data_IF_352554845183
#
_entry.id   IF_352554845183
#
_cell.length_a   1.000
_cell.length_b   1.000
_cell.length_c   1.000
_cell.angle_alpha   90.00
_cell.angle_beta   90.00
_cell.angle_gamma   90.00
#
_symmetry.space_group_name_H-M   'P 1'
#
loop_
_entity.id
_entity.type
_entity.pdbx_description
1 polymer ?
#
# COMPACT_ATOMS: atom_id res chain seq x y z
N UNK A 1 20.94 -14.82 -32.61
CA UNK A 1 19.90 -13.39 -32.06
C UNK A 1 20.29 -13.19 -30.89
N UNK A 2 20.88 -12.60 -30.17
CA UNK A 2 20.31 -12.05 -28.85
C UNK A 2 19.65 -11.93 -28.45
N UNK A 3 19.02 -12.19 -27.65
CA UNK A 3 17.41 -11.88 -26.90
C UNK A 3 17.89 -10.29 -26.38
N UNK A 4 16.79 -9.45 -27.04
CA UNK A 4 16.28 -8.23 -26.61
C UNK A 4 16.75 -7.68 -24.94
N UNK A 5 17.53 -7.48 -24.43
CA UNK A 5 17.19 -6.76 -23.25
C UNK A 5 16.33 -5.62 -22.97
N UNK A 6 15.00 -6.17 -22.75
CA UNK A 6 14.54 -4.72 -22.28
C UNK A 6 14.86 -3.66 -21.12
N UNK A 7 15.79 -2.94 -21.50
CA UNK A 7 16.19 -1.95 -20.67
C UNK A 7 15.19 -1.61 -19.30
N UNK A 8 15.07 -2.61 -18.16
CA UNK A 8 14.13 -2.37 -17.09
C UNK A 8 14.63 -1.31 -16.42
N UNK A 9 13.53 -0.35 -15.92
CA UNK A 9 13.51 1.54 -15.41
C UNK A 9 14.60 1.20 -14.43
N UNK A 10 15.47 1.70 -14.15
CA UNK A 10 16.63 1.78 -13.05
C UNK A 10 15.94 1.93 -11.43
N UNK A 11 14.84 1.97 -11.61
CA UNK A 11 14.59 2.03 -9.89
C UNK A 11 13.97 -0.04 -10.10
N UNK A 12 13.51 -0.27 -11.04
CA UNK A 12 13.61 -2.31 -10.71
C UNK A 12 14.28 -2.16 -10.49
N UNK A 13 16.06 -2.04 -10.94
CA UNK A 13 17.29 -3.02 -11.03
C UNK A 13 17.61 -2.25 -9.53
N UNK A 14 17.16 -1.28 -9.37
CA UNK A 14 17.29 -1.22 -6.98
C UNK A 14 16.85 -1.66 -6.54
N UNK A 15 15.50 -2.15 -6.87
CA UNK A 15 14.30 -3.21 -6.17
C UNK A 15 15.63 -4.81 -6.54
N UNK A 16 15.61 -4.87 -7.51
CA UNK A 16 16.24 -6.37 -7.69
C UNK A 16 17.29 -6.56 -7.17
N UNK A 17 18.53 -5.46 -6.59
CA UNK A 17 19.49 -5.23 -6.20
C UNK A 17 18.84 -5.33 -4.65
N UNK A 18 18.40 -4.48 -3.91
CA UNK A 18 17.95 -4.66 -2.82
C UNK A 18 17.09 -6.16 -2.60
N UNK A 19 16.37 -6.52 -3.45
CA UNK A 19 15.59 -8.50 -3.29
C UNK A 19 16.63 -8.94 -2.48
N UNK A 20 17.92 -8.96 -4.05
CA UNK A 20 19.22 -9.68 -3.77
C UNK A 20 19.82 -10.10 -2.61
N UNK A 21 20.14 -8.84 -2.04
CA UNK A 21 21.04 -8.37 -0.76
C UNK A 21 20.23 -9.02 0.22
N UNK A 22 19.09 -8.22 0.57
CA UNK A 22 17.91 -8.38 1.74
C UNK A 22 17.24 -9.59 1.81
N UNK A 23 16.62 -9.68 0.59
CA UNK A 23 16.04 -10.56 0.94
C UNK A 23 16.39 -12.36 0.24
N UNK A 24 17.25 -12.14 -0.62
CA UNK A 24 17.59 -13.55 -1.19
C UNK A 24 18.53 -14.48 -0.30
N UNK A 25 18.88 -13.14 -0.53
CA UNK A 25 20.41 -13.45 0.83
C UNK A 25 20.80 -14.08 2.20
N UNK A 26 19.50 -13.48 2.98
CA UNK A 26 19.16 -13.83 4.14
C UNK A 26 17.81 -15.09 4.32
N UNK A 27 17.49 -15.22 2.94
CA UNK A 27 16.34 -16.31 2.87
C UNK A 27 14.91 -15.72 3.40
N UNK A 28 14.70 -14.45 3.56
CA UNK A 28 13.75 -13.98 4.00
C UNK A 28 12.59 -13.75 3.47
N UNK A 29 11.39 -14.23 3.94
CA UNK A 29 10.04 -15.35 3.72
C UNK A 29 9.15 -13.94 3.79
N UNK A 30 9.71 -12.62 4.69
CA UNK A 30 8.44 -11.49 5.15
C UNK A 30 7.71 -11.77 6.05
N UNK A 31 8.07 -12.62 7.02
CA UNK A 31 7.31 -13.44 8.03
C UNK A 31 7.09 -12.37 9.64
N UNK A 32 8.05 -11.35 9.45
CA UNK A 32 7.73 -10.05 10.25
C UNK A 32 8.01 -8.67 9.51
N UNK A 33 7.40 -8.21 8.38
CA UNK A 33 7.39 -7.81 7.84
C UNK A 33 5.86 -7.19 7.59
N UNK A 34 5.55 -5.90 7.92
CA UNK A 34 4.19 -5.36 7.79
C UNK A 34 4.51 -4.13 6.43
N UNK A 35 3.40 -4.88 5.83
CA UNK A 35 3.50 -3.66 4.33
C UNK A 35 2.42 -2.61 4.23
N UNK A 36 2.82 -1.26 4.38
CA UNK A 36 1.75 -0.25 4.39
C UNK A 36 1.70 0.78 2.95
N UNK A 37 0.37 1.51 2.92
CA UNK A 37 0.85 2.67 1.56
C UNK A 37 -0.85 3.12 2.33
N UNK A 38 -0.70 4.50 1.35
CA UNK A 38 -2.16 4.86 1.18
C UNK A 38 -2.57 5.16 0.07
N UNK A 39 -4.26 4.43 -0.33
CA UNK A 39 -4.55 4.72 -1.11
C UNK A 39 -5.97 6.07 -1.31
N UNK A 40 -6.06 6.63 -2.29
CA UNK A 40 -7.33 7.40 -2.72
C UNK A 40 -8.72 6.77 -3.68
N UNK A 41 -9.87 6.94 -2.96
CA UNK A 41 -10.91 6.30 -3.85
C UNK A 41 -11.71 7.62 -3.78
N UNK A 42 -12.23 7.28 -5.12
CA UNK A 42 -12.93 8.57 -5.14
C UNK A 42 -14.23 7.44 -6.20
N UNK A 43 -15.66 8.29 -6.23
CA UNK A 43 -16.25 8.02 -6.67
C UNK A 43 -17.03 9.14 -7.80
N UNK A 44 -17.30 8.80 -9.31
CA UNK A 44 -17.87 10.03 -10.22
C UNK A 44 -18.71 8.62 -10.96
N UNK A 45 -20.10 9.57 -10.92
CA UNK A 45 -21.20 9.29 -11.39
C UNK A 45 -21.64 7.91 -11.25
N UNK A 46 -21.92 6.88 -9.93
CA UNK A 46 -21.76 5.69 -9.85
C UNK A 46 -20.77 5.09 -10.06
N UNK A 47 -19.83 5.29 -10.54
CA UNK A 47 -18.69 4.28 -10.99
C UNK A 47 -17.21 5.05 -10.36
N UNK A 48 -16.41 3.75 -9.98
CA UNK A 48 -15.43 3.88 -9.17
C UNK A 48 -14.49 3.84 -10.57
N UNK A 49 -13.62 5.02 -10.32
CA UNK A 49 -13.04 5.36 -11.70
C UNK A 49 -11.74 4.10 -11.15
N UNK A 50 -11.54 3.36 -12.31
CA UNK A 50 -10.90 2.51 -13.38
C UNK A 50 -9.49 3.50 -13.24
N UNK A 51 -8.20 3.55 -12.34
CA UNK A 51 -7.42 3.42 -12.10
C UNK A 51 -6.74 4.57 -12.67
N UNK A 52 -6.12 5.69 -11.88
CA UNK A 52 -4.89 6.06 -12.35
C UNK A 52 -3.48 5.71 -12.54
N UNK A 53 -3.94 4.28 -13.58
CA UNK A 53 -2.53 3.84 -14.35
C UNK A 53 -1.92 4.85 -14.51
N UNK A 54 -0.73 5.10 -14.68
CA UNK A 54 0.14 6.36 -15.78
C UNK A 54 -0.30 5.95 -16.93
N UNK A 55 -0.90 7.12 -18.09
CA UNK A 55 -1.08 6.96 -18.75
C UNK A 55 0.09 7.00 -19.66
N UNK A 56 0.14 6.20 -21.02
CA UNK A 56 1.57 6.62 -21.77
C UNK A 56 1.34 7.63 -22.44
N UNK A 57 2.26 8.23 -22.40
CA UNK A 57 2.04 9.92 -23.00
C UNK A 57 1.41 10.34 -23.65
N UNK A 58 0.64 9.74 -24.58
CA UNK A 58 -0.25 9.97 -26.06
C UNK A 58 -1.63 9.59 -25.95
N UNK A 59 -1.84 8.97 -24.69
CA UNK A 59 -3.44 8.74 -24.53
C UNK A 59 -4.62 9.57 -24.72
N UNK A 60 -5.01 10.15 -25.07
CA UNK A 60 -6.45 11.28 -25.49
C UNK A 60 -7.74 10.43 -24.85
N UNK A 61 -7.64 10.37 -23.69
CA UNK A 61 -8.60 9.81 -23.14
C UNK A 61 -10.22 10.93 -23.01
N UNK A 62 -11.64 10.18 -23.41
CA UNK A 62 -12.70 11.23 -23.56
C UNK A 62 -12.59 11.96 -22.09
N UNK A 63 -12.78 13.52 -21.69
CA UNK A 63 -13.33 14.26 -20.71
C UNK A 63 -14.19 13.81 -20.37
N UNK A 64 -14.66 12.99 -19.47
CA UNK A 64 -15.85 12.69 -18.74
C UNK A 64 -16.24 14.07 -17.52
N UNK A 65 -17.16 14.49 -17.62
CA UNK A 65 -17.81 15.31 -16.96
C UNK A 65 -17.56 15.33 -15.58
N UNK A 66 -16.59 16.04 -15.13
CA UNK A 66 -15.75 16.13 -13.61
C UNK A 66 -16.95 16.40 -12.55
N UNK A 67 -17.77 15.78 -12.09
CA UNK A 67 -18.60 16.37 -10.92
C UNK A 67 -18.18 17.63 -9.61
N UNK A 68 -18.68 18.35 -9.58
CA UNK A 68 -18.12 19.60 -9.08
C UNK A 68 -17.69 19.26 -7.72
N UNK A 69 -17.94 18.57 -6.53
CA UNK A 69 -17.57 17.62 -5.26
C UNK A 69 -17.47 16.03 -5.92
N UNK A 70 -16.21 15.35 -6.23
CA UNK A 70 -16.60 14.25 -6.43
C UNK A 70 -16.42 13.77 -4.88
N UNK A 71 -17.10 12.64 -4.85
CA UNK A 71 -17.35 12.01 -3.32
C UNK A 71 -15.29 11.28 -3.16
N UNK A 72 -14.49 11.63 -2.50
CA UNK A 72 -13.17 11.38 -2.14
C UNK A 72 -12.94 11.01 -0.94
N UNK A 73 -12.34 10.01 -0.76
CA UNK A 73 -11.69 9.45 0.60
C UNK A 73 -10.48 9.02 0.79
N UNK A 74 -9.28 9.35 1.36
CA UNK A 74 -8.67 8.80 1.84
C UNK A 74 -8.10 7.49 2.60
N UNK A 75 -7.64 6.39 2.37
CA UNK A 75 -7.37 5.66 3.08
C UNK A 75 -5.41 5.02 3.87
N UNK A 76 -5.10 4.35 4.54
CA UNK A 76 -4.42 3.87 5.20
C UNK A 76 -4.23 2.95 5.90
N UNK A 77 -3.85 1.66 5.31
CA UNK A 77 -3.47 0.03 6.25
C UNK A 77 -2.58 -0.15 5.82
N UNK A 78 -2.17 -1.71 6.78
CA UNK A 78 -1.34 -2.32 6.49
C UNK A 78 -1.67 -3.78 6.69
N UNK A 79 -0.84 -4.95 5.91
CA UNK A 79 -0.99 -6.15 5.53
C UNK A 79 0.02 -6.68 6.06
N UNK A 80 0.13 -8.11 6.82
CA UNK A 80 1.32 -9.03 7.00
C UNK A 80 1.14 -10.26 6.72
N UNK A 81 1.98 -10.94 7.15
CA UNK A 81 1.49 -12.64 7.23
C UNK A 81 0.99 -13.20 8.56
N UNK A 82 0.83 -12.21 9.36
CA UNK A 82 0.03 -12.20 10.51
C UNK A 82 -1.42 -11.67 10.67
N UNK A 83 -2.23 -11.01 9.13
CA UNK A 83 -3.51 -10.41 9.40
C UNK A 83 -2.99 -8.82 8.65
N UNK A 84 -4.42 -8.04 9.16
CA UNK A 84 -4.16 -6.48 8.48
C UNK A 84 -4.50 -5.99 10.44
N UNK A 85 -3.53 -4.33 9.68
CA UNK A 85 -3.90 -3.55 10.64
C UNK A 85 -5.14 -2.89 10.60
N UNK A 86 -5.48 -1.99 11.28
CA UNK A 86 -6.78 -1.59 11.39
C UNK A 86 -6.95 -0.54 10.18
N UNK A 87 -7.73 -0.22 9.37
CA UNK A 87 -7.96 0.41 7.87
C UNK A 87 -8.75 1.77 8.83
N UNK A 88 -7.57 2.91 8.34
CA UNK A 88 -7.57 4.34 8.78
C UNK A 88 -8.67 5.44 7.06
N UNK A 89 -9.69 6.01 7.84
CA UNK A 89 -10.28 6.78 6.32
C UNK A 89 -10.63 8.30 6.76
N UNK A 90 -10.04 9.08 6.14
CA UNK A 90 -9.51 10.26 6.27
C UNK A 90 -9.74 11.19 5.12
N UNK A 91 -10.00 12.43 5.27
CA UNK A 91 -10.10 13.45 4.23
C UNK A 91 -9.08 14.77 3.88
N UNK A 92 -8.55 14.91 4.91
CA UNK A 92 -7.30 15.64 4.72
C UNK A 92 -6.23 15.46 3.68
N UNK A 93 -5.41 16.35 3.92
CA UNK A 93 -4.03 15.83 3.60
C UNK A 93 -3.31 15.25 4.10
N UNK A 94 -2.15 13.98 4.38
CA UNK A 94 -1.61 13.55 5.44
C UNK A 94 -0.65 14.19 5.56
N UNK A 95 -0.33 15.46 6.67
CA UNK A 95 0.74 15.87 6.83
C UNK A 95 1.95 14.98 7.86
N UNK A 96 3.15 15.14 7.87
CA UNK A 96 4.30 14.53 9.10
C UNK A 96 3.29 14.25 10.25
N UNK A 97 2.97 15.03 10.95
CA UNK A 97 2.22 15.09 12.20
C UNK A 97 0.51 14.34 12.15
N UNK A 98 -0.01 14.32 10.80
CA UNK A 98 -1.24 13.86 10.55
C UNK A 98 -0.69 11.93 10.95
N UNK A 99 0.79 11.52 9.64
CA UNK A 99 1.59 10.41 9.87
C UNK A 99 1.65 9.89 10.92
N UNK A 100 2.26 10.67 11.97
CA UNK A 100 2.04 10.01 13.66
C UNK A 100 1.26 10.19 14.45
N UNK A 101 -0.06 11.25 14.57
CA UNK A 101 -0.62 11.30 15.42
C UNK A 101 -2.13 11.00 14.78
N UNK A 102 -2.38 10.55 13.72
CA UNK A 102 -3.62 9.28 13.96
C UNK A 102 -2.62 8.49 13.38
N UNK A 103 -1.87 8.48 12.04
CA UNK A 103 -1.63 7.07 11.79
C UNK A 103 -0.69 5.64 12.55
N UNK A 104 0.63 6.12 12.79
CA UNK A 104 1.32 5.65 13.60
C UNK A 104 0.38 5.10 15.06
N UNK A 105 0.08 5.70 15.83
CA UNK A 105 -0.50 5.83 17.09
C UNK A 105 -1.65 4.52 17.00
N UNK A 106 -2.74 4.99 15.81
CA UNK A 106 -4.42 4.60 15.99
C UNK A 106 -3.61 3.32 14.77
N UNK A 107 -3.50 3.01 14.27
CA UNK A 107 -3.18 1.67 13.08
C UNK A 107 -2.16 0.66 13.58
N UNK A 108 -0.70 1.70 13.30
CA UNK A 108 0.27 0.60 13.22
C UNK A 108 0.71 0.46 14.90
N UNK A 109 1.23 0.87 15.64
CA UNK A 109 1.45 0.50 16.91
C UNK A 109 0.64 -0.24 17.72
N UNK A 110 -0.77 -0.30 17.25
CA UNK A 110 -1.36 -1.47 18.39
C UNK A 110 -1.47 -2.66 17.76
N UNK A 111 -1.31 -2.73 16.22
CA UNK A 111 -1.11 -3.87 15.80
C UNK A 111 0.18 -4.67 16.12
N UNK A 112 1.31 -3.63 16.00
CA UNK A 112 2.37 -4.50 16.25
C UNK A 112 2.67 -4.80 17.81
N UNK A 113 2.55 -4.27 18.54
CA UNK A 113 2.32 -5.08 19.98
C UNK A 113 1.47 -5.56 20.17
N UNK A 114 0.22 -5.99 19.46
CA UNK A 114 -0.50 -7.30 19.56
C UNK A 114 0.04 -8.29 18.98
N UNK A 115 0.45 -8.26 17.54
CA UNK A 115 0.79 -9.28 16.64
C UNK A 115 2.05 -9.84 16.54
N UNK A 116 3.26 -8.63 16.64
CA UNK A 116 4.66 -8.68 16.33
C UNK A 116 5.56 -8.53 18.09
N UNK A 117 5.49 -9.21 19.24
CA UNK A 117 5.99 -8.82 20.34
C UNK A 117 7.33 -9.25 20.50
N UNK A 118 8.00 -9.66 19.30
CA UNK A 118 9.78 -10.14 19.48
C UNK A 118 9.85 -8.96 18.77
N UNK A 119 9.37 -8.92 17.59
CA UNK A 119 10.18 -8.29 15.83
C UNK A 119 9.39 -8.27 14.91
N UNK A 120 9.59 -6.93 14.11
CA UNK A 120 8.69 -7.06 13.22
C UNK A 120 9.73 -5.82 12.52
N UNK A 121 9.29 -5.91 11.18
CA UNK A 121 9.80 -4.77 10.36
C UNK A 121 9.11 -4.17 9.75
N UNK A 122 8.65 -2.53 9.29
CA UNK A 122 8.34 -2.27 8.66
C UNK A 122 8.14 -1.55 7.16
N UNK A 123 7.72 -1.38 6.20
CA UNK A 123 7.70 -0.99 5.19
C UNK A 123 6.95 -0.23 4.48
N UNK A 124 7.16 1.02 4.34
CA UNK A 124 6.67 2.07 3.83
C UNK A 124 7.45 2.60 2.76
N UNK A 125 6.96 3.56 1.95
CA UNK A 125 7.47 4.61 0.83
C UNK A 125 8.61 5.41 1.09
N UNK A 126 8.79 6.22 0.54
CA UNK A 126 10.27 7.44 0.60
C UNK A 126 8.95 8.43 0.49
N UNK A 127 7.91 8.83 0.77
CA UNK A 127 7.41 10.15 0.55
C UNK A 127 8.01 10.85 1.72
N UNK A 128 8.38 12.17 1.51
CA UNK A 128 8.38 13.11 2.44
C UNK A 128 8.17 13.42 3.73
N UNK A 129 6.69 12.66 3.84
CA UNK A 129 6.10 12.87 5.22
C UNK A 129 6.61 11.26 6.34
N UNK A 130 7.06 10.46 5.32
CA UNK A 130 7.69 9.09 6.34
C UNK A 130 8.96 9.52 6.59
N UNK A 131 9.65 10.22 5.69
CA UNK A 131 11.08 10.23 5.37
C UNK A 131 11.22 11.36 6.54
N UNK A 132 10.52 12.51 6.80
CA UNK A 132 11.13 13.41 7.84
C UNK A 132 11.44 13.39 9.07
N UNK A 133 11.93 14.04 9.32
CA UNK A 133 13.25 13.92 10.80
C UNK A 133 12.10 13.35 11.84
N UNK A 134 10.98 13.94 11.97
CA UNK A 134 10.02 14.07 13.27
C UNK A 134 9.38 12.70 13.20
N UNK A 135 9.26 12.12 11.96
CA UNK A 135 8.82 10.81 11.84
C UNK A 135 9.63 10.02 11.99
N UNK A 136 10.65 9.96 11.34
CA UNK A 136 12.07 9.04 12.10
C UNK A 136 12.25 8.87 13.37
N UNK A 137 12.30 10.37 14.10
CA UNK A 137 12.46 10.36 15.55
C UNK A 137 11.49 9.49 16.76
N UNK A 138 9.99 9.59 15.94
CA UNK A 138 8.96 9.31 16.70
C UNK A 138 8.82 7.57 16.60
N UNK A 139 9.52 6.90 15.41
CA UNK A 139 9.21 5.63 14.60
C UNK A 139 10.54 4.99 15.97
N UNK A 140 11.63 5.87 16.23
CA UNK A 140 12.79 5.40 16.99
C UNK A 140 12.29 4.94 18.30
N UNK A 141 11.79 6.57 18.43
CA UNK A 141 11.32 6.09 20.28
C UNK A 141 10.24 5.44 20.28
N UNK A 142 9.70 4.58 19.75
CA UNK A 142 8.74 3.98 19.70
C UNK A 142 9.06 2.25 19.47
N UNK A 143 10.14 2.15 19.33
CA UNK A 143 11.34 0.71 18.65
C UNK A 143 10.16 0.40 17.20
N UNK A 144 9.73 1.16 16.60
CA UNK A 144 9.69 1.00 15.52
C UNK A 144 10.58 0.77 14.23
N UNK A 145 10.90 -0.37 13.78
CA UNK A 145 11.63 -1.04 12.74
C UNK A 145 11.12 -1.20 11.53
N UNK A 146 11.88 -0.13 10.81
CA UNK A 146 11.71 -0.12 9.18
C UNK A 146 13.14 -0.45 8.23
N UNK A 147 12.28 -0.67 6.76
CA UNK A 147 13.75 -0.39 5.83
C UNK A 147 13.81 0.78 5.72
N UNK A 148 14.80 1.15 5.79
CA UNK A 148 15.81 1.77 5.29
C UNK A 148 16.21 2.28 3.53
N UNK A 149 16.00 1.13 3.20
CA UNK A 149 16.41 1.00 2.09
C UNK A 149 15.00 0.66 1.20
N UNK A 150 14.07 1.16 0.89
CA UNK A 150 13.11 0.59 -0.24
C UNK A 150 13.35 1.80 -1.93
N UNK A 151 13.33 1.19 -2.63
CA UNK A 151 13.33 1.52 -3.92
C UNK A 151 12.33 2.74 -4.12
N UNK A 152 12.70 4.34 -4.73
CA UNK A 152 11.58 4.52 -4.85
C UNK A 152 10.51 4.31 -5.92
N UNK A 153 9.90 5.07 -5.96
CA UNK A 153 8.46 4.21 -7.50
C UNK A 153 8.63 3.33 -7.86
N UNK A 154 8.08 2.28 -6.75
CA UNK A 154 8.29 0.65 -6.82
C UNK A 154 6.68 0.48 -6.24
N UNK A 155 5.49 0.60 -7.26
CA UNK A 155 4.51 0.59 -6.30
C UNK A 155 4.34 -1.26 -6.67
N UNK A 156 4.51 -2.27 -7.48
CA UNK A 156 4.39 -3.05 -8.29
C UNK A 156 5.31 -4.27 -7.19
N UNK A 157 5.71 -3.48 -6.51
CA UNK A 157 6.62 -4.93 -4.80
C UNK A 157 5.79 -4.09 -3.78
N UNK A 158 4.95 -3.72 -3.58
CA UNK A 158 4.02 -3.89 -2.69
C UNK A 158 3.26 -4.66 -2.61
N UNK A 159 2.90 -5.57 -1.99
CA UNK A 159 1.70 -6.20 -1.96
C UNK A 159 0.36 -5.99 -1.45
N UNK A 160 0.34 -4.67 -0.66
CA UNK A 160 -1.06 -4.37 -0.21
C UNK A 160 -1.73 -3.00 -2.21
N UNK A 161 -0.63 -2.70 -2.73
CA UNK A 161 -0.96 -2.37 -4.23
C UNK A 161 -1.87 -3.90 -4.78
N UNK A 162 -1.86 -4.99 -4.86
CA UNK A 162 -3.28 -6.15 -5.60
C UNK A 162 -4.57 -5.83 -4.05
N UNK A 163 -4.13 -5.45 -3.10
CA UNK A 163 -5.49 -5.22 -2.27
C UNK A 163 -6.12 -3.94 -2.77
N UNK A 164 -5.51 -2.85 -2.91
CA UNK A 164 -6.18 -1.71 -3.50
C UNK A 164 -7.44 -1.88 -4.61
N UNK A 165 -6.41 -2.68 -5.32
CA UNK A 165 -7.02 -3.20 -6.63
C UNK A 165 -8.23 -4.14 -6.66
N UNK A 166 -8.41 -5.29 -5.93
CA UNK A 166 -9.16 -5.98 -5.39
C UNK A 166 -10.35 -5.27 -4.31
N UNK A 167 -10.02 -4.33 -3.20
CA UNK A 167 -10.73 -3.10 -2.97
C UNK A 167 -12.11 -2.19 -3.68
N UNK A 168 -11.19 -1.76 -4.72
CA UNK A 168 -11.97 -0.92 -5.57
C UNK A 168 -12.75 -1.79 -6.60
N UNK A 169 -12.30 -3.09 -7.11
CA UNK A 169 -13.10 -4.21 -7.69
C UNK A 169 -14.09 -4.39 -7.08
N UNK A 170 -14.22 -4.83 -5.43
CA UNK A 170 -15.30 -5.06 -4.37
C UNK A 170 -16.28 -3.86 -4.49
N UNK A 171 -15.69 -2.37 -4.58
CA UNK A 171 -16.79 -1.46 -4.35
C UNK A 171 -17.47 -1.31 -5.27
N UNK A 172 -16.69 -0.92 -6.88
CA UNK A 172 -17.00 -1.26 -7.90
C UNK A 172 -18.36 -1.81 -8.21
N UNK A 173 -18.25 -3.34 -7.90
CA UNK A 173 -19.76 -4.11 -8.04
C UNK A 173 -20.93 -3.50 -6.95
N UNK A 174 -20.59 -3.02 -5.74
CA UNK A 174 -21.60 -3.01 -4.57
C UNK A 174 -22.26 -1.14 -5.37
N UNK A 175 -21.46 -0.75 -6.03
CA UNK A 175 -21.56 0.72 -6.56
C UNK A 175 -22.10 1.86 -5.29
N UNK A 176 -21.50 2.14 -4.42
CA UNK A 176 -21.78 3.27 -3.73
C UNK A 176 -21.93 4.21 -4.08
N UNK A 177 -23.47 4.78 -3.23
CA UNK A 177 -24.38 5.90 -3.76
C UNK A 177 -24.22 7.45 -2.88
N UNK A 178 -23.60 6.94 -1.77
CA UNK A 178 -23.29 8.10 -0.69
C UNK A 178 -22.04 8.35 -0.10
N UNK A 179 -21.37 8.77 0.78
CA UNK A 179 -20.11 8.75 0.96
C UNK A 179 -19.91 7.90 2.40
N UNK A 180 -21.07 7.25 3.04
CA UNK A 180 -21.70 6.73 4.11
C UNK A 180 -21.18 4.65 3.51
N UNK A 181 -22.08 5.04 2.75
CA UNK A 181 -22.12 3.54 1.42
C UNK A 181 -20.52 3.29 1.50
N UNK A 182 -19.77 4.05 0.82
CA UNK A 182 -18.27 3.89 0.45
C UNK A 182 -17.75 3.53 1.92
N UNK A 183 -17.37 4.34 2.93
CA UNK A 183 -16.76 4.18 4.21
C UNK A 183 -17.23 2.84 4.72
N UNK A 184 -18.51 2.52 4.41
CA UNK A 184 -19.02 1.03 5.16
C UNK A 184 -18.74 -0.18 4.17
N UNK A 185 -18.65 -0.01 2.74
CA UNK A 185 -17.92 -0.77 1.70
C UNK A 185 -16.54 -0.99 2.10
N UNK A 186 -15.60 0.27 2.30
CA UNK A 186 -14.46 0.08 2.79
C UNK A 186 -14.23 -0.55 4.09
N UNK A 187 -15.01 -0.60 5.28
CA UNK A 187 -14.90 -1.17 6.02
C UNK A 187 -15.12 -2.61 6.37
N UNK A 188 -16.26 -2.90 5.89
CA UNK A 188 -16.60 -4.60 5.60
C UNK A 188 -15.82 -5.12 4.20
N UNK A 189 -15.43 -4.62 3.35
CA UNK A 189 -14.41 -5.36 2.56
C UNK A 189 -13.03 -5.38 3.42
N UNK A 190 -12.21 -4.31 4.08
CA UNK A 190 -11.37 -4.98 5.28
C UNK A 190 -11.43 -6.05 6.09
N UNK A 191 -12.45 -5.78 6.67
CA UNK A 191 -13.00 -6.90 8.04
C UNK A 191 -13.44 -8.21 7.54
N UNK A 192 -13.81 -8.29 6.36
CA UNK A 192 -14.60 -9.36 5.60
C UNK A 192 -13.73 -10.26 4.48
N UNK A 193 -12.91 -9.67 3.76
CA UNK A 193 -12.40 -10.18 2.33
C UNK A 193 -10.94 -10.54 2.64
N UNK A 194 -10.33 -9.56 3.56
CA UNK A 194 -8.73 -9.82 3.81
C UNK A 194 -8.51 -10.69 5.31
N UNK A 195 -8.60 -12.01 4.84
CA UNK A 195 -8.06 -13.03 5.81
C UNK A 195 -6.63 -13.35 6.04
N UNK A 196 -6.11 -13.55 6.78
CA UNK A 196 -4.53 -14.23 6.29
C UNK A 196 -4.27 -14.62 5.90
N UNK A 197 -5.03 -16.04 4.82
CA UNK A 197 -4.61 -16.84 3.39
C UNK A 197 -4.32 -15.80 2.23
N UNK A 198 -5.68 -14.55 2.43
CA UNK A 198 -5.59 -13.91 1.71
C UNK A 198 -4.20 -12.92 1.22
N UNK A 199 -4.31 -12.32 2.93
CA UNK A 199 -2.80 -11.62 3.11
C UNK A 199 -1.82 -12.11 2.48
N UNK A 200 -1.24 -13.36 3.03
CA UNK A 200 -0.16 -14.80 2.76
C UNK A 200 -0.24 -14.90 1.15
N UNK A 201 -1.32 -14.86 0.27
CA UNK A 201 -1.56 -14.89 -1.04
C UNK A 201 -0.57 -13.79 -1.93
N UNK A 202 -0.76 -12.69 -1.54
CA UNK A 202 -0.77 -11.58 -2.30
C UNK A 202 1.25 -11.25 -1.76
N UNK A 203 1.86 -11.58 -0.46
CA UNK A 203 2.49 -11.97 0.09
C UNK A 203 3.74 -12.53 -0.58
N UNK A 204 3.18 -13.72 -1.23
CA UNK A 204 3.93 -15.09 -1.95
C UNK A 204 3.54 -14.31 -3.28
N UNK A 205 2.94 -13.86 -4.02
CA UNK A 205 2.80 -13.08 -4.93
C UNK A 205 4.37 -13.00 -5.14
N UNK A 206 4.63 -12.52 -4.95
CA UNK A 206 5.70 -11.07 -5.07
C UNK A 206 6.45 -11.44 -4.88
N UNK A 207 6.82 -12.95 -3.73
CA UNK A 207 8.16 -13.91 -3.39
C UNK A 207 8.28 -14.75 -4.98
N UNK A 208 6.65 -15.12 -5.68
CA UNK A 208 6.78 -15.62 -6.80
C UNK A 208 7.55 -14.66 -8.49
N UNK A 209 7.02 -13.68 -8.29
CA UNK A 209 7.72 -13.21 -9.40
C UNK A 209 9.17 -12.46 -9.64
N UNK A 210 9.95 -13.16 -8.17
CA UNK A 210 10.96 -13.52 -8.46
C UNK A 210 11.64 -15.11 -9.15
N UNK A 211 10.58 -15.90 -9.38
CA UNK A 211 11.08 -17.25 -9.74
C UNK A 211 11.26 -16.87 -11.45
N UNK A 212 10.47 -16.10 -11.99
CA UNK A 212 10.66 -16.13 -13.31
C UNK A 212 11.78 -14.74 -14.37
N UNK A 213 12.61 -14.26 -13.63
CA UNK A 213 13.74 -13.84 -14.08
C UNK A 213 15.01 -14.36 -13.70
#
# INVERSE_FOLDING_TARGET
MQPATQLLNPDTDKWLEMCAREVIANDDHFNNVIFTDECSVQLNNNKIMKIVIYREKDSVAPVLPKPKHPLKVHVWAGISRRGTTRILIFENIMTAAFYINPILTLGLIPFINRVYPSSHRLQQDNDPKHTANATKAFMTEQNIYWWNVWPAESPHFNPIEMVWSMLKSRLTKKEPKTKEDLINGINSFWREDLTIPICNNFIDHIYKLRSYQ
#
